data_IF_862209776770
#
_entry.id   IF_862209776770
#
_cell.length_a   1.000
_cell.length_b   1.000
_cell.length_c   1.000
_cell.angle_alpha   90.00
_cell.angle_beta   90.00
_cell.angle_gamma   90.00
#
_symmetry.space_group_name_H-M   'P 1'
#
loop_
_entity.id
_entity.type
_entity.pdbx_description
1 polymer ?
#
# COMPACT_ATOMS: atom_id res chain seq x y z
N UNK A 1 -4.55 4.14 -25.16
CA UNK A 1 -3.31 4.37 -25.37
C UNK A 1 -3.40 5.69 -23.61
N UNK A 2 -4.84 5.92 -23.37
CA UNK A 2 -4.26 7.12 -22.37
C UNK A 2 -4.54 6.35 -21.16
N UNK A 3 -4.76 5.23 -20.29
CA UNK A 3 -4.26 4.91 -19.31
C UNK A 3 -2.90 4.55 -18.98
N UNK A 4 -1.97 4.52 -20.10
CA UNK A 4 -0.41 4.37 -19.72
C UNK A 4 0.10 6.14 -19.37
N UNK A 5 -0.83 6.78 -20.04
CA UNK A 5 -0.46 8.72 -19.57
C UNK A 5 -1.08 8.75 -18.06
N UNK A 6 -2.05 8.38 -17.56
CA UNK A 6 -2.13 8.54 -16.40
C UNK A 6 -1.39 8.09 -15.08
N UNK A 7 -0.57 6.79 -15.75
CA UNK A 7 0.48 6.53 -14.59
C UNK A 7 1.77 6.94 -14.98
N UNK A 8 2.06 7.19 -15.98
CA UNK A 8 3.48 7.95 -16.58
C UNK A 8 3.43 9.69 -15.61
N UNK A 9 2.45 10.38 -15.37
CA UNK A 9 1.89 11.37 -15.03
C UNK A 9 2.45 11.64 -13.12
N UNK A 10 0.94 10.81 -12.89
CA UNK A 10 1.44 10.75 -11.49
C UNK A 10 2.93 10.19 -10.97
N UNK A 11 3.47 9.03 -11.99
CA UNK A 11 4.85 9.00 -11.43
C UNK A 11 5.78 10.03 -12.00
N UNK A 12 5.66 11.28 -12.65
CA UNK A 12 6.37 12.51 -13.12
C UNK A 12 6.40 13.39 -12.05
N UNK A 13 4.96 13.49 -11.37
CA UNK A 13 4.34 14.50 -10.25
C UNK A 13 5.23 14.20 -9.07
N UNK A 14 5.35 12.65 -8.73
CA UNK A 14 6.11 12.02 -7.65
C UNK A 14 7.37 11.98 -7.62
N UNK A 15 8.12 12.47 -8.68
CA UNK A 15 9.56 12.50 -9.10
C UNK A 15 9.61 13.76 -8.45
N UNK A 16 9.24 14.72 -9.42
CA UNK A 16 9.41 16.41 -9.92
C UNK A 16 9.21 16.80 -8.01
N UNK A 17 7.87 16.09 -7.48
CA UNK A 17 7.87 16.15 -5.61
C UNK A 17 8.98 15.95 -4.98
N UNK A 18 9.62 15.29 -5.27
CA UNK A 18 11.26 14.82 -4.45
C UNK A 18 12.37 15.59 -5.01
N UNK A 19 12.18 15.95 -6.14
CA UNK A 19 13.52 16.45 -6.42
C UNK A 19 13.20 18.51 -6.48
N UNK A 20 12.17 18.53 -6.31
CA UNK A 20 12.09 20.01 -5.66
C UNK A 20 12.42 20.74 -4.82
N UNK A 21 12.86 22.00 -4.72
CA UNK A 21 14.21 22.66 -4.24
C UNK A 21 13.05 23.45 -3.33
N UNK A 22 11.61 23.62 -3.73
CA UNK A 22 11.00 24.05 -2.90
C UNK A 22 10.52 23.14 -1.75
N UNK A 23 10.25 23.61 -0.47
CA UNK A 23 10.00 23.42 0.86
C UNK A 23 8.64 22.55 0.75
N UNK A 24 7.66 23.19 0.39
CA UNK A 24 6.28 22.60 0.63
C UNK A 24 6.38 21.42 -0.61
N UNK A 25 6.98 21.33 -1.92
CA UNK A 25 6.82 20.14 -2.90
C UNK A 25 7.21 18.71 -2.08
N UNK A 26 8.44 19.26 -1.70
CA UNK A 26 9.77 18.19 -0.83
C UNK A 26 8.56 17.44 0.27
N UNK A 27 7.97 18.22 0.90
CA UNK A 27 7.28 18.44 1.92
C UNK A 27 5.68 17.35 1.95
N UNK A 28 5.23 17.32 0.53
CA UNK A 28 4.14 16.19 -0.17
C UNK A 28 4.88 15.27 -0.43
N UNK A 29 6.59 14.87 -0.53
CA UNK A 29 6.52 13.63 -1.13
C UNK A 29 7.13 13.06 0.16
N UNK A 30 7.39 14.04 0.76
CA UNK A 30 7.51 13.48 2.62
C UNK A 30 6.74 12.34 3.39
N UNK A 31 5.49 13.93 3.02
CA UNK A 31 4.01 13.19 3.69
C UNK A 31 3.64 11.99 2.58
N UNK A 32 3.78 11.77 1.51
CA UNK A 32 3.30 10.56 0.68
C UNK A 32 3.68 9.09 1.47
N UNK A 33 5.25 9.47 1.14
CA UNK A 33 5.89 8.66 2.36
C UNK A 33 5.63 7.84 3.86
N UNK A 34 5.67 9.12 4.34
CA UNK A 34 4.91 8.96 6.01
C UNK A 34 3.52 8.39 5.91
N UNK A 35 2.86 8.73 5.39
CA UNK A 35 1.38 8.11 5.26
C UNK A 35 1.52 6.62 4.59
N UNK A 36 2.17 6.88 3.47
CA UNK A 36 2.15 5.47 2.90
C UNK A 36 2.25 4.01 4.18
N UNK A 37 3.95 4.71 4.98
CA UNK A 37 4.47 3.67 6.04
C UNK A 37 3.74 3.44 7.25
N UNK A 38 2.33 5.15 7.41
CA UNK A 38 1.65 4.53 8.73
C UNK A 38 0.39 3.57 8.34
N UNK A 39 0.04 4.19 7.09
CA UNK A 39 -1.13 2.87 6.47
C UNK A 39 -1.15 1.20 6.49
N UNK A 40 0.42 1.05 6.04
CA UNK A 40 0.72 -0.03 5.50
C UNK A 40 1.20 -1.24 7.21
N UNK A 41 1.46 0.07 7.81
CA UNK A 41 1.92 -0.54 9.26
C UNK A 41 0.35 -0.72 10.28
N UNK A 42 -0.30 0.31 9.92
CA UNK A 42 -1.61 0.23 10.52
C UNK A 42 -2.29 -1.44 9.93
N UNK A 43 -2.46 -1.25 8.86
CA UNK A 43 -2.79 -2.36 7.96
C UNK A 43 -2.02 -4.04 8.75
N UNK A 44 -1.00 -3.89 8.64
CA UNK A 44 -0.17 -5.11 10.20
C UNK A 44 -0.52 -5.06 10.83
N UNK A 45 -0.88 -4.45 11.71
CA UNK A 45 -1.10 -4.22 13.20
C UNK A 45 -2.74 -4.90 13.44
N UNK A 46 -4.07 -4.28 12.58
CA UNK A 46 -4.82 -4.89 12.74
C UNK A 46 -4.99 -6.13 12.66
N UNK A 47 -4.69 -6.74 11.20
CA UNK A 47 -4.71 -7.76 10.67
C UNK A 47 -4.00 -8.82 12.33
N UNK A 48 -2.76 -8.45 12.94
CA UNK A 48 -2.46 -9.36 14.25
C UNK A 48 -3.13 -8.82 15.32
N UNK A 49 -3.64 -7.93 15.40
CA UNK A 49 -4.77 -8.04 16.84
C UNK A 49 -5.63 -8.37 16.63
N UNK A 50 -6.42 -9.20 15.40
CA UNK A 50 -7.58 -9.94 15.20
C UNK A 50 -7.09 -10.96 15.55
N UNK A 51 -5.66 -11.42 14.89
CA UNK A 51 -5.64 -12.97 15.16
C UNK A 51 -5.36 -13.36 16.66
N UNK A 52 -4.21 -12.40 17.07
CA UNK A 52 -3.95 -12.48 18.72
C UNK A 52 -4.99 -12.33 19.69
N UNK A 53 -5.57 -11.36 19.22
CA UNK A 53 -7.12 -10.93 20.15
C UNK A 53 -7.92 -12.09 19.97
N UNK A 54 -8.06 -12.65 19.47
CA UNK A 54 -9.03 -13.94 18.76
C UNK A 54 -9.05 -15.35 19.89
N UNK A 55 -7.20 -14.92 19.77
CA UNK A 55 -6.36 -16.14 20.55
C UNK A 55 -6.51 -16.14 22.16
N UNK A 56 -6.27 -14.86 22.61
CA UNK A 56 -6.24 -14.36 23.89
C UNK A 56 -7.55 -14.29 24.46
N UNK A 57 -8.78 -13.90 23.59
CA UNK A 57 -10.14 -14.03 24.55
C UNK A 57 -10.51 -15.58 24.46
N UNK A 58 -10.01 -16.57 23.78
CA UNK A 58 -10.65 -18.06 23.76
C UNK A 58 -9.84 -18.67 24.97
N UNK A 59 -8.25 -17.74 25.05
CA UNK A 59 -7.37 -19.19 26.11
C UNK A 59 -7.10 -18.20 27.80
N UNK A 60 -7.44 -16.79 27.78
CA UNK A 60 -7.31 -15.78 28.84
C UNK A 60 -8.45 -15.46 29.41
N UNK A 61 -9.27 -15.33 28.96
CA UNK A 61 -10.84 -15.08 29.09
C UNK A 61 -12.02 -16.39 29.54
N UNK A 62 -11.39 -17.21 28.84
CA UNK A 62 -12.25 -18.73 28.94
C UNK A 62 -13.99 -18.35 28.27
N UNK A 63 -13.82 -17.46 27.45
CA UNK A 63 -15.11 -17.11 27.01
C UNK A 63 -16.01 -18.16 26.68
N UNK A 64 -16.85 -18.84 27.00
CA UNK A 64 -17.84 -19.42 26.40
C UNK A 64 -18.63 -19.15 24.97
N UNK A 65 -18.67 -18.07 25.02
CA UNK A 65 -19.62 -17.60 24.29
C UNK A 65 -19.33 -16.88 22.58
N UNK A 66 -18.32 -17.29 22.47
CA UNK A 66 -17.79 -17.20 21.38
C UNK A 66 -17.81 -18.35 20.20
N UNK A 67 -19.14 -18.30 19.39
CA UNK A 67 -19.24 -18.98 18.71
C UNK A 67 -17.83 -19.66 17.40
N UNK A 68 -17.63 -20.67 17.64
CA UNK A 68 -16.56 -21.53 16.88
C UNK A 68 -16.79 -20.89 15.05
N UNK A 69 -18.31 -20.40 14.56
CA UNK A 69 -18.00 -19.66 13.23
C UNK A 69 -17.42 -18.40 13.37
N UNK A 70 -17.95 -17.37 14.47
CA UNK A 70 -16.91 -16.11 14.65
C UNK A 70 -15.82 -16.11 14.89
N UNK A 71 -15.22 -16.98 15.70
CA UNK A 71 -13.85 -17.46 15.91
C UNK A 71 -12.83 -17.42 14.15
N UNK A 72 -13.63 -18.59 13.14
CA UNK A 72 -12.72 -18.57 11.95
C UNK A 72 -12.66 -17.36 11.43
N UNK A 73 -14.04 -16.83 11.50
CA UNK A 73 -14.50 -15.53 10.75
C UNK A 73 -13.21 -14.74 10.92
N UNK A 74 -12.77 -14.48 12.01
CA UNK A 74 -11.60 -13.06 12.56
C UNK A 74 -10.49 -13.94 12.03
N UNK A 75 -9.64 -15.36 12.49
CA UNK A 75 -8.90 -15.61 11.57
C UNK A 75 -8.92 -15.03 10.39
N UNK A 76 -9.78 -15.68 9.67
CA UNK A 76 -9.99 -15.51 8.33
C UNK A 76 -9.69 -14.19 7.39
N UNK A 77 -10.46 -12.94 8.17
CA UNK A 77 -10.23 -11.55 7.88
C UNK A 77 -8.95 -11.32 8.64
N UNK A 78 -8.26 -11.67 9.38
CA UNK A 78 -7.40 -11.36 9.93
C UNK A 78 -6.32 -11.42 9.06
N UNK A 79 -5.94 -12.60 8.13
CA UNK A 79 -5.21 -13.40 7.46
C UNK A 79 -5.07 -12.32 5.85
N UNK A 80 -6.60 -11.96 5.56
CA UNK A 80 -7.01 -11.55 4.80
C UNK A 80 -6.16 -10.01 4.84
N UNK A 81 -6.15 -9.12 6.17
CA UNK A 81 -6.06 -8.12 6.13
C UNK A 81 -4.49 -8.10 6.22
N UNK A 82 -3.81 -9.26 6.74
CA UNK A 82 -1.97 -9.17 6.56
C UNK A 82 -1.62 -9.11 5.50
N UNK A 83 -2.30 -10.10 4.23
CA UNK A 83 -1.95 -10.47 2.85
C UNK A 83 -2.11 -9.10 2.37
N UNK A 84 -3.21 -8.23 2.27
CA UNK A 84 -3.84 -6.63 2.00
C UNK A 84 -2.36 -6.08 2.53
N UNK A 85 -2.08 -6.03 3.61
CA UNK A 85 -0.66 -4.63 3.97
C UNK A 85 0.27 -5.71 3.49
N UNK A 86 0.71 -6.17 3.01
CA UNK A 86 1.73 -6.89 2.53
C UNK A 86 2.20 -6.84 1.15
N UNK A 87 1.22 -7.35 0.45
CA UNK A 87 0.75 -6.49 -0.38
C UNK A 87 0.85 -4.77 -0.81
N UNK A 88 0.41 -4.08 -0.30
CA UNK A 88 0.41 -2.64 0.25
C UNK A 88 2.07 -2.48 -0.01
N UNK A 89 2.40 -2.85 1.34
CA UNK A 89 4.21 -3.02 1.11
C UNK A 89 5.24 -3.06 0.17
N UNK A 90 4.57 -3.99 -0.75
CA UNK A 90 5.31 -4.77 -2.11
C UNK A 90 5.13 -3.85 -3.16
N UNK A 91 4.28 -3.22 -3.50
CA UNK A 91 3.72 -2.18 -3.67
C UNK A 91 4.36 -1.01 -3.90
N UNK A 92 4.73 -0.79 -2.55
CA UNK A 92 5.36 0.68 -2.11
C UNK A 92 6.90 0.58 -2.68
N UNK A 93 7.23 -0.73 -1.74
CA UNK A 93 8.89 -1.29 -2.24
C UNK A 93 9.41 -1.39 -3.84
N UNK A 94 7.89 -1.40 -4.99
CA UNK A 94 8.24 -1.47 -5.91
C UNK A 94 8.03 0.39 -6.61
N UNK A 95 7.31 0.99 -6.19
CA UNK A 95 7.55 2.17 -6.26
C UNK A 95 8.70 3.36 -6.11
N UNK A 96 9.36 2.58 -5.00
CA UNK A 96 10.78 3.30 -4.39
C UNK A 96 11.56 2.57 -5.33
N UNK A 97 12.06 1.46 -5.85
CA UNK A 97 12.83 1.00 -6.96
C UNK A 97 12.33 1.62 -8.06
N UNK A 98 11.33 1.91 -9.07
CA UNK A 98 11.35 2.65 -9.86
C UNK A 98 11.91 4.05 -9.79
N UNK A 99 11.82 5.11 -8.83
CA UNK A 99 12.29 6.12 -8.62
C UNK A 99 13.61 6.06 -8.57
N UNK A 100 14.22 5.17 -7.86
CA UNK A 100 15.37 4.83 -7.94
C UNK A 100 16.22 4.58 -9.65
N UNK A 101 15.34 3.68 -10.22
CA UNK A 101 16.26 3.67 -11.64
C UNK A 101 15.83 4.81 -12.76
N UNK A 102 14.90 5.97 -12.52
CA UNK A 102 14.57 6.82 -12.83
C UNK A 102 16.03 8.05 -12.55
N UNK A 103 16.35 7.54 -11.64
CA UNK A 103 17.53 8.58 -10.80
C UNK A 103 18.71 8.17 -12.24
N UNK A 104 18.87 6.98 -12.18
CA UNK A 104 19.62 6.15 -12.96
C UNK A 104 19.91 6.16 -14.50
N UNK A 105 18.89 7.09 -14.56
CA UNK A 105 18.24 7.60 -16.03
C UNK A 105 17.40 5.80 -16.94
N UNK A 106 17.72 5.36 -16.53
CA UNK A 106 16.62 4.07 -16.87
C UNK A 106 15.49 3.81 -16.75
N UNK A 107 14.69 5.05 -17.64
CA UNK A 107 13.32 5.42 -17.79
C UNK A 107 12.23 4.34 -17.96
N UNK A 108 12.36 3.68 -18.88
CA UNK A 108 11.34 2.28 -19.01
C UNK A 108 11.53 1.11 -18.10
N UNK A 109 12.40 1.08 -17.11
CA UNK A 109 12.38 -0.21 -16.58
C UNK A 109 11.66 0.60 -15.09
N UNK A 110 12.06 2.19 -14.67
CA UNK A 110 10.87 3.08 -13.57
C UNK A 110 9.76 2.87 -14.37
N UNK A 111 9.10 2.91 -15.21
CA UNK A 111 8.01 2.97 -15.87
C UNK A 111 7.25 1.90 -15.70
N UNK A 112 8.35 0.94 -16.27
CA UNK A 112 7.37 -0.64 -15.62
C UNK A 112 6.82 -1.28 -14.39
N UNK A 113 8.07 -0.64 -13.98
CA UNK A 113 8.25 -1.11 -12.39
C UNK A 113 7.34 -0.16 -11.49
N UNK A 114 6.91 1.03 -12.08
CA UNK A 114 5.74 1.83 -11.71
C UNK A 114 4.45 1.62 -11.92
N UNK A 115 4.22 1.04 -12.83
CA UNK A 115 3.14 0.22 -13.09
C UNK A 115 2.47 -1.11 -12.64
N UNK A 116 3.51 -1.35 -12.95
CA UNK A 116 3.37 -3.11 -12.07
C UNK A 116 3.38 -2.87 -10.73
N UNK A 117 3.47 -1.56 -10.06
CA UNK A 117 3.24 -1.16 -8.48
C UNK A 117 1.55 -0.94 -8.28
N UNK A 118 1.16 -0.07 -9.09
CA UNK A 118 -0.15 0.19 -9.27
C UNK A 118 -1.31 -0.64 -9.43
N UNK A 119 -0.68 -2.13 -10.01
CA UNK A 119 -1.58 -2.99 -10.57
C UNK A 119 -1.11 -4.05 -9.10
N UNK A 120 -0.57 -4.55 -8.40
CA UNK A 120 -0.71 -4.82 -7.41
C UNK A 120 -1.13 -4.13 -5.72
N UNK A 121 -1.18 -2.69 -6.51
CA UNK A 121 -1.74 -2.23 -4.87
C UNK A 121 -3.72 -1.92 -5.29
N UNK A 122 -3.84 -2.90 -6.11
CA UNK A 122 -5.58 -2.57 -6.72
C UNK A 122 -6.16 -1.64 -6.56
N UNK A 123 -5.29 -0.19 -7.41
CA UNK A 123 -5.53 1.55 -7.05
C UNK A 123 -6.05 1.62 -8.14
N UNK A 124 -7.48 0.67 -7.99
CA UNK A 124 -8.72 1.27 -8.81
C UNK A 124 -8.77 2.69 -9.03
N UNK A 125 -8.58 3.47 -8.13
CA UNK A 125 -8.75 4.75 -8.18
C UNK A 125 -7.74 5.98 -9.07
N UNK A 126 -7.22 5.36 -9.57
CA UNK A 126 -6.44 5.56 -10.95
C UNK A 126 -6.90 5.14 -12.18
N UNK A 127 -7.56 4.38 -12.09
CA UNK A 127 -8.25 3.89 -13.00
C UNK A 127 -9.73 4.67 -13.13
N UNK A 128 -10.39 5.26 -12.25
CA UNK A 128 -11.27 6.09 -12.41
C UNK A 128 -11.28 7.41 -12.65
N UNK A 129 -10.28 7.82 -12.86
CA UNK A 129 -9.21 9.36 -13.89
C UNK A 129 -9.68 9.44 -15.47
N UNK A 130 -10.42 8.28 -15.56
CA UNK A 130 -10.43 7.88 -17.04
C UNK A 130 -11.88 8.26 -17.63
N UNK A 131 -12.61 8.67 -16.86
CA UNK A 131 -13.80 8.96 -16.97
C UNK A 131 -14.77 10.33 -16.72
N UNK A 132 -13.66 11.21 -16.98
CA UNK A 132 -14.17 12.72 -16.76
C UNK A 132 -13.53 13.60 -17.43
#
# INVERSE_FOLDING_TARGET
MIYNYIYEYNFHELISSKKSKDEKENKKFKSFVKTRVIWGTLLLLLGIVLIVGTIITKYVFKSKEINLASEILLYILGIVIIFVGIDFFAGFILIIKAIKHQENKNIEKALKLYKFSQILSFNFASIKKINF
#
